data_IF_160040643383
#
_entry.id   IF_160040643383
#
_cell.length_a   1.000
_cell.length_b   1.000
_cell.length_c   1.000
_cell.angle_alpha   90.00
_cell.angle_beta   90.00
_cell.angle_gamma   90.00
#
_symmetry.space_group_name_H-M   'P 1'
#
loop_
_entity.id
_entity.type
_entity.pdbx_description
1 polymer ?
#
# COMPACT_ATOMS: atom_id res chain seq x y z
N UNK A 1 -32.67 -4.73 -4.98
CA UNK A 1 -31.37 -4.24 -5.23
C UNK A 1 -30.52 -5.46 -5.81
N UNK A 2 -30.45 -5.18 -7.19
CA UNK A 2 -29.93 -6.01 -7.77
C UNK A 2 -28.52 -5.90 -8.31
N UNK A 3 -27.87 -6.59 -7.76
CA UNK A 3 -26.25 -6.77 -7.58
C UNK A 3 -26.03 -7.18 -9.19
N UNK A 4 -25.71 -5.82 -9.84
CA UNK A 4 -24.69 -6.15 -11.32
C UNK A 4 -23.53 -6.97 -10.99
N UNK A 5 -23.09 -7.97 -11.65
CA UNK A 5 -21.67 -8.34 -11.71
C UNK A 5 -21.13 -8.34 -12.68
N UNK A 6 -20.35 -7.04 -12.58
CA UNK A 6 -19.27 -6.29 -13.18
C UNK A 6 -18.36 -7.49 -13.41
N UNK A 7 -18.90 -8.61 -14.69
CA UNK A 7 -17.76 -9.43 -15.27
C UNK A 7 -16.90 -9.00 -16.18
N UNK A 8 -15.65 -9.09 -15.55
CA UNK A 8 -13.82 -8.56 -16.26
C UNK A 8 -13.54 -9.20 -17.44
N UNK A 9 -14.27 -9.69 -18.08
CA UNK A 9 -14.19 -10.51 -18.82
C UNK A 9 -15.16 -10.15 -19.88
N UNK A 10 -14.37 -10.35 -21.45
CA UNK A 10 -14.99 -10.16 -22.61
C UNK A 10 -16.29 -11.59 -22.78
N UNK A 11 -16.57 -11.37 -24.05
CA UNK A 11 -17.49 -12.50 -24.27
C UNK A 11 -17.19 -14.12 -24.84
N UNK A 12 -16.01 -13.88 -24.88
CA UNK A 12 -15.09 -15.39 -24.93
C UNK A 12 -14.39 -15.66 -23.77
N UNK A 13 -14.54 -14.75 -22.41
CA UNK A 13 -13.89 -15.52 -21.16
C UNK A 13 -12.70 -14.70 -21.29
N UNK A 14 -12.01 -13.72 -21.63
CA UNK A 14 -10.98 -13.50 -21.49
C UNK A 14 -10.58 -12.11 -21.13
N UNK A 15 -9.66 -11.90 -19.95
CA UNK A 15 -9.55 -10.88 -18.96
C UNK A 15 -9.54 -9.54 -19.57
N UNK A 16 -10.04 -8.77 -19.12
CA UNK A 16 -9.97 -6.98 -19.86
C UNK A 16 -8.76 -6.78 -19.08
N UNK A 17 -7.64 -6.64 -19.24
CA UNK A 17 -6.63 -6.13 -18.46
C UNK A 17 -6.38 -4.72 -18.04
N UNK A 18 -7.14 -3.91 -19.11
CA UNK A 18 -7.12 -2.70 -19.02
C UNK A 18 -8.03 -2.27 -18.36
N UNK A 19 -9.38 -2.92 -17.61
CA UNK A 19 -10.38 -2.63 -16.88
C UNK A 19 -9.44 -3.39 -15.32
N UNK A 20 -9.27 -4.19 -15.32
CA UNK A 20 -8.43 -5.05 -13.96
C UNK A 20 -7.09 -3.80 -13.78
N UNK A 21 -6.19 -3.97 -14.42
CA UNK A 21 -5.21 -3.09 -13.88
C UNK A 21 -5.63 -1.73 -12.91
N UNK A 22 -7.05 -1.36 -13.81
CA UNK A 22 -7.82 -0.34 -12.94
C UNK A 22 -7.82 -0.44 -11.02
N UNK A 23 -8.20 -1.40 -10.85
CA UNK A 23 -8.41 -2.19 -9.83
C UNK A 23 -7.30 -2.03 -8.71
N UNK A 24 -6.10 -3.23 -9.96
CA UNK A 24 -5.27 -3.75 -9.20
C UNK A 24 -4.15 -2.39 -8.65
N UNK A 25 -4.67 -1.86 -7.60
CA UNK A 25 -3.48 -0.59 -6.77
C UNK A 25 -3.17 -0.71 -5.41
N UNK A 26 -1.69 -0.23 -5.30
CA UNK A 26 -1.74 -0.39 -4.32
C UNK A 26 -2.47 0.46 -3.14
N UNK A 27 -2.52 -0.25 -1.74
CA UNK A 27 -3.46 0.71 -0.98
C UNK A 27 -2.81 0.02 0.40
N UNK A 28 -3.22 0.85 1.82
CA UNK A 28 -2.87 0.28 2.86
C UNK A 28 -4.26 -0.54 2.97
N UNK A 29 -3.63 -2.07 3.80
CA UNK A 29 -5.00 -3.00 4.26
C UNK A 29 -4.95 -2.57 5.71
N UNK A 30 -3.89 -2.48 6.87
CA UNK A 30 -4.66 -2.16 7.69
C UNK A 30 -3.09 -0.94 8.14
N UNK A 31 -4.18 0.00 9.48
CA UNK A 31 -2.61 1.62 9.70
C UNK A 31 -2.70 1.44 11.45
N UNK A 32 -1.81 1.31 11.80
CA UNK A 32 -1.25 1.35 12.99
C UNK A 32 -1.93 2.71 13.46
N UNK A 33 -2.82 3.48 13.45
CA UNK A 33 -3.14 4.75 13.20
C UNK A 33 -4.14 5.56 12.65
N UNK A 34 -4.33 6.79 12.92
CA UNK A 34 -5.39 7.53 12.35
C UNK A 34 -4.79 8.50 10.90
N UNK A 35 -5.67 7.30 9.42
CA UNK A 35 -5.03 8.46 8.14
C UNK A 35 -5.41 9.79 7.85
N UNK A 36 -4.71 10.09 6.91
CA UNK A 36 -5.36 11.54 7.03
C UNK A 36 -4.98 11.60 5.31
N UNK A 37 -4.28 10.85 4.25
CA UNK A 37 -4.11 11.24 3.16
C UNK A 37 -3.61 10.06 2.71
N UNK A 38 -4.30 9.21 1.68
CA UNK A 38 -3.48 8.10 1.04
C UNK A 38 -4.08 8.13 -0.80
N UNK A 39 -2.90 8.49 -1.27
CA UNK A 39 -3.31 8.78 -2.50
C UNK A 39 -1.74 7.40 -3.71
N UNK A 40 -2.40 7.33 -4.51
CA UNK A 40 -0.96 6.51 -5.86
C UNK A 40 -1.48 7.41 -6.85
N UNK A 41 -0.17 7.63 -7.38
CA UNK A 41 -0.55 8.18 -8.97
C UNK A 41 -0.10 7.20 -9.91
N UNK A 42 -1.35 6.73 -10.50
CA UNK A 42 -0.96 5.73 -11.73
C UNK A 42 -0.87 6.25 -12.54
N UNK A 43 -0.81 7.82 -12.72
CA UNK A 43 -0.37 8.14 -14.53
C UNK A 43 1.40 8.34 -14.85
N UNK A 44 1.96 8.59 -14.03
CA UNK A 44 3.29 9.34 -14.28
C UNK A 44 4.16 8.19 -13.19
N UNK A 45 3.99 8.54 -11.77
CA UNK A 45 5.50 8.33 -11.06
C UNK A 45 4.94 7.26 -10.31
N UNK A 46 3.76 6.01 -10.66
CA UNK A 46 3.78 5.09 -9.83
C UNK A 46 3.83 5.01 -8.34
N UNK A 47 4.04 6.43 -7.70
CA UNK A 47 4.12 6.42 -6.60
C UNK A 47 2.97 6.21 -5.25
N UNK A 48 2.79 5.50 -4.57
CA UNK A 48 1.86 5.26 -3.48
C UNK A 48 2.58 6.40 -2.14
N UNK A 49 1.42 7.29 -2.14
CA UNK A 49 2.19 8.35 -0.66
C UNK A 49 0.91 7.62 0.53
N UNK A 50 1.29 7.30 1.56
CA UNK A 50 0.30 6.79 2.84
C UNK A 50 0.69 8.49 4.14
N UNK A 51 0.22 9.42 4.20
CA UNK A 51 -0.11 9.89 5.29
C UNK A 51 -0.82 9.78 6.61
N UNK A 52 0.02 9.09 7.88
CA UNK A 52 -0.91 8.96 8.65
C UNK A 52 -0.56 9.55 10.54
N UNK A 53 -1.22 9.70 11.35
CA UNK A 53 -1.02 10.14 12.55
C UNK A 53 -1.04 8.35 13.51
N UNK A 54 0.25 8.13 13.86
CA UNK A 54 0.87 6.91 14.64
C UNK A 54 0.13 6.97 15.70
N UNK A 55 -0.55 5.63 15.94
CA UNK A 55 -0.81 5.35 17.48
C UNK A 55 -0.02 4.00 17.80
N UNK A 56 0.80 4.52 19.20
CA UNK A 56 1.39 3.76 19.62
C UNK A 56 0.85 2.35 20.55
N UNK A 57 -0.31 2.38 20.37
CA UNK A 57 -1.19 1.38 21.57
C UNK A 57 -1.54 0.73 20.97
N UNK A 58 -1.07 0.62 19.09
CA UNK A 58 -2.04 -0.89 18.03
C UNK A 58 0.24 -0.96 18.31
N UNK A 59 0.14 -2.12 18.70
CA UNK A 59 1.02 -3.53 18.15
C UNK A 59 1.04 -4.15 17.22
N UNK A 60 -0.03 -4.04 16.58
CA UNK A 60 0.11 -5.23 15.32
C UNK A 60 0.85 -3.35 13.96
N UNK A 61 1.34 -4.01 12.72
CA UNK A 61 2.11 -3.12 11.90
C UNK A 61 1.08 -2.84 11.28
N UNK A 62 1.27 -1.24 10.64
CA UNK A 62 0.57 -0.92 9.34
C UNK A 62 0.90 -2.31 8.15
N UNK A 63 -0.19 -2.78 7.61
CA UNK A 63 -0.12 -3.29 6.25
C UNK A 63 -0.25 -3.10 5.17
N UNK A 64 0.48 -2.78 3.93
CA UNK A 64 -0.03 -2.97 2.96
C UNK A 64 -0.01 -3.91 1.74
N UNK A 65 -1.12 -3.77 0.68
CA UNK A 65 -1.31 -4.36 -0.59
C UNK A 65 -0.20 -3.57 -1.67
N UNK A 66 0.63 -4.58 -2.19
CA UNK A 66 1.71 -4.01 -3.09
C UNK A 66 1.84 -4.93 -4.41
N UNK A 67 0.94 -4.82 -5.72
CA UNK A 67 0.58 -5.12 -6.53
C UNK A 67 1.95 -5.51 -7.68
N UNK A 68 2.52 -7.07 -7.45
CA UNK A 68 3.44 -7.54 -8.62
C UNK A 68 3.40 -6.59 -9.50
N UNK A 69 2.41 -6.63 -10.10
CA UNK A 69 2.28 -6.40 -11.79
C UNK A 69 2.92 -4.83 -11.80
N UNK A 70 2.70 -3.79 -10.76
CA UNK A 70 3.16 -2.58 -10.75
C UNK A 70 4.62 -2.44 -10.08
N UNK A 71 5.05 -2.92 -9.10
CA UNK A 71 6.18 -3.45 -8.35
C UNK A 71 6.31 -4.65 -8.08
N UNK A 72 7.12 -4.98 -9.30
CA UNK A 72 7.90 -6.35 -9.71
C UNK A 72 9.09 -6.83 -8.42
N UNK A 73 9.32 -7.84 -7.99
CA UNK A 73 9.65 -8.48 -7.30
C UNK A 73 11.08 -8.69 -7.49
N UNK A 74 12.30 -8.75 -6.80
CA UNK A 74 12.43 -8.35 -5.19
C UNK A 74 12.65 -6.84 -5.36
N UNK A 75 12.99 -6.26 -6.63
CA UNK A 75 13.34 -4.46 -6.01
C UNK A 75 13.03 -3.51 -7.19
N UNK A 76 11.68 -4.27 -7.36
CA UNK A 76 10.93 -3.10 -8.23
C UNK A 76 10.17 -1.89 -7.92
N UNK A 77 10.49 -1.38 -6.22
CA UNK A 77 9.87 -0.32 -5.53
C UNK A 77 11.01 -0.11 -4.69
N UNK A 78 11.17 1.34 -4.68
CA UNK A 78 11.67 1.70 -3.00
C UNK A 78 10.80 2.81 -2.06
N UNK A 79 11.19 1.87 -0.91
CA UNK A 79 10.51 3.16 0.32
C UNK A 79 10.98 4.08 0.73
N UNK A 80 10.33 5.19 1.26
CA UNK A 80 10.98 5.94 2.11
C UNK A 80 9.82 6.07 2.42
N UNK A 81 10.23 6.41 4.51
CA UNK A 81 10.28 6.48 5.43
C UNK A 81 10.23 8.41 6.19
N UNK A 82 8.97 8.58 6.91
CA UNK A 82 9.26 10.17 7.81
C UNK A 82 9.08 10.00 9.07
N UNK A 83 9.25 10.98 10.42
CA UNK A 83 9.07 10.64 11.85
C UNK A 83 10.48 9.72 12.33
N UNK A 84 11.41 10.21 12.75
CA UNK A 84 12.87 9.38 13.13
C UNK A 84 12.32 8.22 14.01
N UNK A 85 11.51 7.32 13.46
CA UNK A 85 11.35 6.07 14.31
C UNK A 85 12.24 4.94 12.95
N UNK A 86 12.80 3.84 14.13
CA UNK A 86 13.72 2.86 13.29
C UNK A 86 11.84 1.99 12.47
N UNK A 87 12.15 1.24 11.68
CA UNK A 87 10.90 0.11 10.97
C UNK A 87 11.72 -1.00 10.28
N UNK A 88 11.19 -2.12 10.25
CA UNK A 88 11.29 -3.17 9.66
C UNK A 88 10.49 -3.68 8.52
N UNK A 89 10.80 -3.64 7.60
CA UNK A 89 9.73 -4.01 6.44
C UNK A 89 9.99 -5.93 6.08
N UNK A 90 8.86 -6.25 6.50
CA UNK A 90 8.71 -7.67 6.27
C UNK A 90 8.21 -7.47 5.02
N UNK A 91 8.67 -8.49 4.19
CA UNK A 91 8.08 -8.87 2.63
C UNK A 91 7.53 -10.42 2.46
N UNK A 92 6.41 -10.50 2.81
CA UNK A 92 5.79 -12.04 2.28
C UNK A 92 5.36 -12.31 0.87
N UNK A 93 5.05 -14.00 1.23
CA UNK A 93 4.88 -13.95 -0.62
C UNK A 93 3.79 -13.43 -0.81
N UNK A 94 3.03 -13.18 -0.21
CA UNK A 94 1.37 -12.03 -0.29
C UNK A 94 1.00 -11.06 -0.99
N UNK A 95 2.18 -10.42 -1.43
CA UNK A 95 2.04 -9.12 -1.98
C UNK A 95 1.55 -8.19 -1.29
N UNK A 96 2.27 -8.29 0.37
CA UNK A 96 1.74 -7.28 1.70
C UNK A 96 3.38 -7.10 1.96
N UNK A 97 3.08 -5.90 2.57
CA UNK A 97 4.04 -5.00 3.27
C UNK A 97 3.53 -4.78 4.02
N UNK A 98 4.66 -5.22 5.45
CA UNK A 98 4.35 -4.71 7.32
C UNK A 98 5.49 -4.05 7.35
N UNK A 99 5.21 -2.93 7.81
CA UNK A 99 5.91 -1.82 8.38
C UNK A 99 6.05 -1.39 9.99
N UNK A 100 6.64 -2.15 10.85
CA UNK A 100 6.58 -2.07 12.07
C UNK A 100 7.18 -0.83 12.67
N UNK A 101 6.81 -0.20 13.67
CA UNK A 101 7.49 1.02 14.43
C UNK A 101 8.27 0.66 15.17
N UNK A 102 9.60 0.86 15.62
CA UNK A 102 10.23 0.18 16.66
C UNK A 102 10.88 1.44 16.80
N UNK A 103 11.05 1.34 18.62
CA UNK A 103 11.75 2.64 19.52
C UNK A 103 11.41 4.16 19.37
N UNK A 104 9.93 3.53 20.13
CA UNK A 104 8.77 5.07 19.66
C UNK A 104 8.99 5.78 20.92
N UNK A 105 9.58 7.00 20.89
CA UNK A 105 9.80 7.96 22.05
C UNK A 105 8.07 9.52 21.37
N UNK A 106 7.39 9.12 20.10
CA UNK A 106 6.64 10.27 19.79
C UNK A 106 5.58 9.72 19.20
N UNK A 107 3.94 9.37 20.55
CA UNK A 107 2.76 8.94 19.83
C UNK A 107 2.76 10.17 19.28
N UNK A 108 1.54 9.86 18.25
CA UNK A 108 0.67 11.21 17.64
C UNK A 108 1.77 11.95 16.30
N UNK A 109 2.68 11.19 16.45
CA UNK A 109 3.89 11.84 15.29
C UNK A 109 2.97 12.02 13.84
N UNK A 110 3.59 12.44 13.14
CA UNK A 110 2.73 12.44 11.21
C UNK A 110 4.11 11.70 10.71
N UNK A 111 2.97 9.91 10.28
CA UNK A 111 4.09 9.07 9.35
C UNK A 111 3.91 9.70 8.32
N UNK A 112 4.86 9.76 6.79
CA UNK A 112 4.87 9.90 5.50
C UNK A 112 5.16 8.50 5.56
N UNK A 113 4.61 7.40 4.45
CA UNK A 113 5.00 6.56 3.74
C UNK A 113 5.34 6.83 2.44
N UNK A 114 6.06 6.63 1.60
CA UNK A 114 6.49 6.60 0.06
C UNK A 114 6.60 5.11 -0.49
N UNK A 115 6.31 4.66 -1.61
CA UNK A 115 6.76 3.58 -2.18
C UNK A 115 6.68 4.08 -4.03
N UNK A 116 7.77 4.16 -4.57
CA UNK A 116 7.73 4.52 -5.54
C UNK A 116 8.43 3.38 -6.37
N UNK A 117 7.83 3.02 -7.88
CA UNK A 117 8.34 2.07 -8.44
C UNK A 117 9.85 2.07 -9.33
N UNK A 118 10.79 1.17 -9.08
CA UNK A 118 11.98 1.25 -9.80
C UNK A 118 11.83 1.56 -11.46
#
# INVERSE_FOLDING_TARGET
MQYERTCYSDSSGNILYNILSQFNRPYAYAIAGTPHLMFYDRNHTRCFTLKYIIDLTINCPFEMYLPEMIYPRPNGYNITLTCGLESTVNLDDSNLIDIYSTNLTSNGCMRIVNICRC
#
